data_IF_637196036162
#
_entry.id   IF_637196036162
#
_cell.length_a   1.000
_cell.length_b   1.000
_cell.length_c   1.000
_cell.angle_alpha   90.00
_cell.angle_beta   90.00
_cell.angle_gamma   90.00
#
_symmetry.space_group_name_H-M   'P 1'
#
loop_
_entity.id
_entity.type
_entity.pdbx_description
1 polymer ?
#
# COMPACT_ATOMS: atom_id res chain seq x y z
N UNK A 1 -3.41 -0.12 16.81
CA UNK A 1 -4.12 -1.18 15.51
C UNK A 1 -5.72 -0.92 15.93
N UNK A 2 -6.41 -0.29 14.87
CA UNK A 2 -7.94 -0.38 15.30
C UNK A 2 -8.38 -1.74 15.50
N UNK A 3 -9.65 -1.83 15.92
CA UNK A 3 -10.34 -3.09 16.49
C UNK A 3 -10.97 -3.95 15.28
N UNK A 4 -11.45 -3.64 14.47
CA UNK A 4 -12.00 -4.28 12.83
C UNK A 4 -10.23 -4.71 12.07
N UNK A 5 -9.72 -3.71 12.33
CA UNK A 5 -8.50 -4.17 11.26
C UNK A 5 -7.83 -5.36 12.29
N UNK A 6 -7.68 -5.31 13.48
CA UNK A 6 -7.01 -6.19 14.50
C UNK A 6 -7.69 -7.65 14.29
N UNK A 7 -9.36 -7.51 14.27
CA UNK A 7 -9.60 -9.07 14.05
C UNK A 7 -9.55 -9.04 12.52
N UNK A 8 -9.76 -8.28 11.64
CA UNK A 8 -9.20 -9.09 9.79
C UNK A 8 -7.70 -9.56 10.32
N UNK A 9 -7.28 -9.20 10.73
CA UNK A 9 -5.54 -9.31 10.60
C UNK A 9 -5.36 -10.91 11.45
N UNK A 10 -6.22 -11.17 12.62
CA UNK A 10 -6.34 -12.70 13.02
C UNK A 10 -6.96 -13.76 12.22
N UNK A 11 -7.55 -13.26 11.30
CA UNK A 11 -8.16 -14.31 9.76
C UNK A 11 -6.94 -14.54 8.87
N UNK A 12 -5.68 -13.75 8.54
CA UNK A 12 -5.18 -14.37 7.84
C UNK A 12 -4.31 -15.33 7.96
N UNK A 13 -3.66 -15.99 7.09
CA UNK A 13 -2.33 -17.31 7.95
C UNK A 13 -1.38 -16.79 8.50
N UNK A 14 -0.86 -17.31 9.12
CA UNK A 14 0.62 -16.79 9.98
C UNK A 14 1.47 -15.96 9.08
N UNK A 15 2.10 -16.54 7.72
CA UNK A 15 3.03 -16.38 6.51
C UNK A 15 2.30 -15.61 6.25
N UNK A 16 0.93 -15.12 5.71
CA UNK A 16 0.39 -13.95 5.24
C UNK A 16 0.10 -12.79 6.00
N UNK A 17 -0.07 -12.95 7.51
CA UNK A 17 0.05 -12.20 8.15
C UNK A 17 1.22 -11.01 8.97
N UNK A 18 2.42 -11.79 8.75
CA UNK A 18 3.54 -11.31 8.86
C UNK A 18 4.38 -10.11 7.78
N UNK A 19 3.97 -10.58 6.63
CA UNK A 19 3.98 -9.91 5.51
C UNK A 19 2.79 -8.77 5.47
N UNK A 20 2.07 -8.63 6.18
CA UNK A 20 0.93 -7.46 6.10
C UNK A 20 1.29 -6.77 6.89
N UNK A 21 1.86 -7.53 8.31
CA UNK A 21 2.03 -6.28 9.13
C UNK A 21 3.55 -5.61 8.63
N UNK A 22 4.53 -6.06 8.16
CA UNK A 22 5.54 -5.35 7.72
C UNK A 22 5.39 -4.06 6.21
N UNK A 23 4.09 -4.25 5.31
CA UNK A 23 3.41 -3.32 4.82
C UNK A 23 3.15 -2.45 5.58
N UNK A 24 1.89 -2.93 6.74
CA UNK A 24 1.72 -1.77 7.92
C UNK A 24 2.54 -0.74 8.51
N UNK A 25 3.97 -1.74 8.63
CA UNK A 25 4.35 -0.84 9.69
C UNK A 25 5.45 0.15 8.95
N UNK A 26 5.73 -0.11 7.57
CA UNK A 26 6.36 0.67 6.40
C UNK A 26 5.00 2.23 6.72
N UNK A 27 4.64 1.51 6.16
CA UNK A 27 3.19 2.77 6.28
C UNK A 27 3.49 3.88 7.05
N UNK A 28 3.22 3.37 9.01
CA UNK A 28 3.30 3.99 9.83
C UNK A 28 4.65 4.67 10.18
N UNK A 29 5.83 3.87 9.82
CA UNK A 29 7.30 4.36 9.60
C UNK A 29 7.16 5.98 8.80
N UNK A 30 6.84 5.44 7.41
CA UNK A 30 6.86 6.45 7.01
C UNK A 30 6.41 8.14 6.98
N UNK A 31 4.92 7.61 7.78
CA UNK A 31 3.91 8.97 8.14
C UNK A 31 4.31 9.76 8.81
N UNK A 32 5.31 8.63 10.44
CA UNK A 32 5.83 9.29 11.33
C UNK A 32 7.01 10.20 10.53
N UNK A 33 8.44 9.70 9.70
CA UNK A 33 9.14 10.08 9.25
C UNK A 33 8.89 11.33 8.45
N UNK A 34 7.71 11.37 7.86
CA UNK A 34 6.70 12.61 6.87
C UNK A 34 6.34 13.60 7.44
N UNK A 35 6.45 13.41 9.12
CA UNK A 35 4.98 14.21 9.62
C UNK A 35 3.89 14.06 8.83
N UNK A 36 3.35 13.23 8.61
CA UNK A 36 1.87 13.45 7.87
C UNK A 36 0.88 13.26 8.73
N UNK A 37 0.74 13.56 10.11
CA UNK A 37 -0.02 13.79 11.20
C UNK A 37 -0.48 11.93 11.40
N UNK A 38 -1.22 11.76 12.02
CA UNK A 38 -2.14 10.14 11.87
C UNK A 38 -2.53 9.90 11.10
N UNK A 39 -2.07 8.09 11.07
CA UNK A 39 -2.81 7.21 10.17
C UNK A 39 -4.22 6.83 10.29
N UNK A 40 -5.06 6.93 9.94
CA UNK A 40 -5.99 6.20 9.58
C UNK A 40 -6.57 5.11 9.57
N UNK A 41 -6.30 4.13 10.57
CA UNK A 41 -6.69 2.90 9.86
C UNK A 41 -8.49 2.09 9.65
N UNK A 42 -8.99 1.36 8.84
CA UNK A 42 -10.27 1.25 9.12
C UNK A 42 -10.08 -0.07 7.84
N UNK A 43 -11.66 -0.50 7.76
CA UNK A 43 -11.45 -1.70 6.40
C UNK A 43 -12.56 -0.93 5.55
N UNK A 44 -11.83 -1.05 4.20
CA UNK A 44 -13.13 -0.61 2.97
C UNK A 44 -12.88 -2.06 2.20
N UNK A 45 -14.08 -2.31 2.32
CA UNK A 45 -14.31 -3.99 1.28
C UNK A 45 -13.86 -5.07 2.21
N UNK A 46 -13.76 -5.18 3.36
CA UNK A 46 -12.61 -5.92 3.85
C UNK A 46 -11.39 -6.18 3.98
N UNK A 47 -10.86 -5.13 3.55
CA UNK A 47 -9.72 -4.94 3.23
C UNK A 47 -9.07 -3.98 4.54
N UNK A 48 -8.13 -4.11 5.45
CA UNK A 48 -7.23 -3.30 5.50
C UNK A 48 -6.97 -1.91 4.83
N UNK A 49 -7.36 -0.77 5.24
CA UNK A 49 -7.28 0.69 4.57
C UNK A 49 -6.60 1.49 5.41
N UNK A 50 -5.34 2.03 4.89
CA UNK A 50 -4.84 3.16 5.85
C UNK A 50 -4.50 4.73 5.12
N UNK A 51 -5.19 5.92 6.27
CA UNK A 51 -5.53 7.24 4.70
C UNK A 51 -4.15 7.88 5.88
N UNK A 52 -3.99 9.49 5.79
CA UNK A 52 -3.48 10.30 5.93
C UNK A 52 -3.87 11.41 5.52
N UNK A 53 -4.16 12.71 6.03
CA UNK A 53 -5.02 14.06 5.23
C UNK A 53 -4.38 14.42 3.95
N UNK A 54 -2.72 13.98 3.77
CA UNK A 54 -2.12 13.81 2.49
C UNK A 54 -1.71 13.89 1.57
N UNK A 55 -2.47 12.12 2.17
CA UNK A 55 -2.41 11.71 0.70
C UNK A 55 -3.20 10.72 0.47
N UNK A 56 -3.35 9.51 -0.69
CA UNK A 56 -4.07 8.82 -1.08
C UNK A 56 -4.60 8.11 -0.21
N UNK A 57 -5.87 7.15 -0.10
CA UNK A 57 -5.72 5.80 1.08
C UNK A 57 -4.99 4.77 0.35
N UNK A 58 -4.15 4.06 1.06
CA UNK A 58 -3.41 2.85 0.54
C UNK A 58 -4.27 1.67 1.24
N UNK A 59 -4.63 0.59 0.24
CA UNK A 59 -4.76 -0.67 0.76
C UNK A 59 -3.72 -1.64 0.87
N UNK A 60 -4.02 -2.87 2.10
CA UNK A 60 -3.52 -4.07 1.82
C UNK A 60 -3.80 -5.16 1.70
N UNK A 61 -3.89 -6.13 1.63
CA UNK A 61 -4.37 -7.30 1.78
C UNK A 61 -3.86 -8.81 0.77
N UNK A 62 -4.23 -9.89 1.19
CA UNK A 62 -4.24 -10.81 0.79
C UNK A 62 -5.40 -12.03 -0.01
N UNK A 63 -5.23 -12.77 -1.11
CA UNK A 63 -6.33 -13.33 -1.62
C UNK A 63 -6.61 -14.93 -1.37
N UNK A 64 -7.74 -15.78 -0.95
CA UNK A 64 -7.56 -16.97 -1.04
C UNK A 64 -7.34 -17.73 -2.70
N UNK A 65 -7.60 -17.01 -3.64
CA UNK A 65 -7.72 -16.77 -5.38
C UNK A 65 -6.02 -17.06 -5.96
N UNK A 66 -5.23 -16.29 -5.25
CA UNK A 66 -3.96 -15.87 -5.05
C UNK A 66 -3.23 -15.75 -4.03
N UNK A 67 -3.11 -17.07 -3.69
CA UNK A 67 -2.47 -17.76 -2.16
C UNK A 67 -1.36 -17.53 -2.24
N UNK A 68 -0.68 -17.20 -3.08
CA UNK A 68 1.40 -17.18 -3.13
C UNK A 68 1.66 -15.33 -3.32
N UNK A 69 0.34 -14.60 -3.49
CA UNK A 69 0.70 -13.35 -3.15
C UNK A 69 0.18 -12.46 -2.51
N UNK A 70 0.48 -11.14 -2.77
CA UNK A 70 0.12 -10.28 -1.40
C UNK A 70 -0.04 -8.60 -2.28
N UNK A 71 -0.88 -8.15 -1.85
CA UNK A 71 -1.31 -6.62 -2.68
C UNK A 71 -0.71 -5.21 -1.62
N UNK A 72 -0.83 -4.51 -2.18
CA UNK A 72 -0.84 -2.86 -2.00
C UNK A 72 -1.75 -2.58 -2.74
N UNK A 73 -2.86 -2.02 -2.50
CA UNK A 73 -4.33 -1.80 -4.14
C UNK A 73 -4.21 0.10 -3.56
N UNK A 74 -4.30 0.82 -4.10
CA UNK A 74 -4.35 2.65 -4.66
C UNK A 74 -5.57 2.72 -5.44
N UNK A 75 -6.33 4.36 -5.04
CA UNK A 75 -6.79 4.70 -5.93
C UNK A 75 -7.21 4.45 -6.93
N UNK A 76 -7.71 3.82 -8.06
CA UNK A 76 -7.69 3.76 -9.44
C UNK A 76 -7.90 4.94 -10.01
N UNK A 77 -8.40 5.61 -10.11
CA UNK A 77 -8.65 7.07 -10.43
C UNK A 77 -7.35 8.02 -10.54
N UNK A 78 -6.12 7.72 -9.74
CA UNK A 78 -5.07 8.45 -9.44
C UNK A 78 -4.20 7.54 -10.90
N UNK A 79 -3.41 8.46 -11.15
CA UNK A 79 -2.41 8.65 -11.64
C UNK A 79 -1.04 7.48 -10.80
N UNK A 80 -1.03 6.63 -9.84
CA UNK A 80 0.13 6.41 -8.68
C UNK A 80 0.49 5.55 -9.29
N UNK A 81 -0.79 4.13 -10.15
CA UNK A 81 0.12 3.13 -10.14
C UNK A 81 0.80 3.03 -11.42
N UNK A 82 0.27 3.61 -12.46
CA UNK A 82 0.80 4.54 -14.10
C UNK A 82 2.51 4.99 -13.45
N UNK A 83 2.44 6.34 -12.79
CA UNK A 83 3.98 6.42 -12.09
C UNK A 83 4.73 5.59 -11.79
N UNK A 84 4.34 4.78 -10.77
CA UNK A 84 5.02 3.67 -10.00
C UNK A 84 5.60 2.66 -10.95
N UNK A 85 4.41 2.48 -12.34
CA UNK A 85 5.51 1.24 -13.19
C UNK A 85 6.51 1.98 -14.09
N UNK A 86 6.19 3.44 -14.14
CA UNK A 86 7.43 4.47 -14.98
C UNK A 86 8.03 4.16 -14.46
N UNK A 87 8.45 4.16 -12.99
CA UNK A 87 9.58 4.43 -11.68
C UNK A 87 10.29 2.68 -11.16
N UNK A 88 9.46 2.24 -11.79
CA UNK A 88 10.00 0.35 -10.89
C UNK A 88 9.39 -0.52 -11.69
N UNK A 89 8.80 -0.26 -13.31
CA UNK A 89 8.39 -1.37 -13.72
C UNK A 89 9.40 -2.52 -13.97
N UNK A 90 10.80 -2.75 -13.94
CA UNK A 90 11.68 -3.77 -14.06
C UNK A 90 12.15 -4.23 -12.80
N UNK A 91 11.50 -3.59 -11.70
CA UNK A 91 11.46 -4.67 -10.42
C UNK A 91 10.19 -4.84 -9.75
N UNK A 92 8.99 -3.94 -9.75
CA UNK A 92 8.00 -4.54 -9.45
C UNK A 92 7.06 -4.92 -10.47
N UNK A 93 6.04 -5.71 -9.56
CA UNK A 93 4.94 -6.28 -10.22
C UNK A 93 3.19 -5.97 -10.72
N UNK A 94 2.80 -5.55 -11.16
CA UNK A 94 0.84 -4.79 -11.01
C UNK A 94 0.27 -5.15 -11.92
N UNK A 95 -0.84 -5.04 -11.02
CA UNK A 95 -2.35 -5.81 -11.32
C UNK A 95 -3.42 -5.04 -12.43
N UNK A 96 -3.45 -4.40 -13.30
CA UNK A 96 -3.89 -3.76 -14.12
C UNK A 96 -3.50 -2.34 -13.51
N UNK A 97 -4.00 -1.29 -13.55
CA UNK A 97 -3.89 0.12 -12.61
C UNK A 97 -4.56 0.12 -11.23
N UNK A 98 -4.37 -0.69 -10.42
CA UNK A 98 -4.72 -0.29 -9.15
C UNK A 98 -4.19 -1.28 -7.77
N UNK A 99 -2.89 -2.02 -8.32
CA UNK A 99 -1.90 -2.48 -7.25
C UNK A 99 -0.63 -3.02 -7.39
N UNK A 100 0.26 -2.68 -6.82
CA UNK A 100 1.52 -3.73 -6.79
C UNK A 100 1.39 -5.15 -6.50
N UNK A 101 1.38 -6.04 -6.98
CA UNK A 101 1.82 -7.58 -6.82
C UNK A 101 3.44 -7.64 -5.91
N UNK A 102 3.10 -8.52 -5.19
CA UNK A 102 4.10 -9.42 -4.24
C UNK A 102 4.36 -10.44 -4.02
N UNK A 103 5.11 -11.32 -3.82
CA UNK A 103 4.94 -12.62 -3.51
C UNK A 103 5.69 -13.00 -2.41
N UNK A 104 4.89 -13.86 -1.49
CA UNK A 104 5.65 -14.47 0.00
C UNK A 104 6.69 -14.89 0.19
N UNK A 105 6.78 -15.54 -1.03
CA UNK A 105 8.57 -16.44 -1.69
C UNK A 105 9.49 -15.34 -1.66
N UNK A 106 9.28 -14.00 -1.68
CA UNK A 106 10.26 -13.36 -2.35
C UNK A 106 10.84 -12.24 -1.02
N UNK A 107 12.30 -11.85 -1.29
CA UNK A 107 12.46 -10.40 -0.10
C UNK A 107 10.90 -9.36 -0.77
N UNK A 108 10.91 -8.61 0.08
CA UNK A 108 10.43 -7.32 0.18
C UNK A 108 10.93 -6.37 -1.09
N UNK A 109 10.37 -5.66 -1.84
CA UNK A 109 11.46 -4.51 -2.60
C UNK A 109 11.35 -3.49 -1.47
N UNK A 110 11.82 -3.36 -0.55
CA UNK A 110 12.25 -2.53 0.14
C UNK A 110 11.67 -0.82 -0.14
N UNK A 111 12.79 -0.81 -0.74
CA UNK A 111 13.05 0.63 -1.26
C UNK A 111 12.17 0.97 -2.15
N UNK A 112 11.78 0.39 -3.41
CA UNK A 112 10.41 0.64 -4.39
C UNK A 112 9.37 0.74 -3.26
N UNK A 113 9.45 -0.35 -2.53
CA UNK A 113 7.34 0.14 -2.00
C UNK A 113 7.70 1.21 -0.81
N UNK A 114 9.27 1.53 -0.23
CA UNK A 114 8.78 2.81 0.25
C UNK A 114 8.57 4.24 -0.19
N UNK A 115 9.24 4.03 -1.64
CA UNK A 115 8.97 5.49 -2.28
C UNK A 115 7.71 5.19 -3.08
N UNK A 116 6.67 4.44 -3.40
CA UNK A 116 5.70 4.37 -3.73
C UNK A 116 4.58 4.24 -2.71
N UNK A 117 4.85 4.11 -1.26
CA UNK A 117 4.22 4.42 -0.15
C UNK A 117 4.33 6.42 -0.16
N UNK A 118 5.47 6.57 -0.29
CA UNK A 118 5.74 7.65 0.15
C UNK A 118 5.06 8.86 -1.15
N UNK A 119 4.81 8.80 -1.91
CA UNK A 119 4.34 9.62 -3.13
C UNK A 119 2.65 8.90 -3.38
N UNK A 120 2.05 7.95 -2.40
CA UNK A 120 1.03 7.50 -2.36
C UNK A 120 0.35 8.67 -0.85
N UNK A 121 1.33 8.51 0.32
CA UNK A 121 0.58 8.82 1.24
C UNK A 121 1.15 10.57 0.99
N UNK A 122 1.50 10.91 0.01
CA UNK A 122 1.82 12.34 -0.27
C UNK A 122 1.29 13.10 -1.29
N UNK A 123 0.28 12.25 -2.00
CA UNK A 123 -0.90 12.37 -2.72
C UNK A 123 -1.16 13.93 -3.10
N UNK A 124 -1.97 14.77 -2.26
CA UNK A 124 -2.43 15.10 -2.35
C UNK A 124 -1.39 16.34 -2.85
N UNK A 125 -0.65 16.31 -2.16
CA UNK A 125 0.16 18.03 -2.13
C UNK A 125 0.99 17.92 -3.37
N UNK A 126 1.06 16.78 -4.39
CA UNK A 126 2.36 16.22 -5.72
C UNK A 126 1.05 16.03 -6.56
N UNK A 127 -0.24 15.97 -6.52
CA UNK A 127 -0.91 15.79 -7.21
C UNK A 127 -1.07 16.25 -8.77
N UNK A 128 0.11 17.46 -8.42
CA UNK A 128 -0.39 18.37 -9.89
C UNK A 128 1.06 18.64 -10.46
N UNK A 129 1.65 17.29 -10.43
CA UNK A 129 2.87 17.34 -10.91
C UNK A 129 2.92 16.31 -12.31
N UNK A 130 3.88 16.49 -13.58
CA UNK A 130 3.41 15.76 -14.59
C UNK A 130 2.99 14.24 -14.56
N UNK A 131 3.77 13.79 -13.59
CA UNK A 131 3.42 12.27 -13.33
C UNK A 131 2.19 11.90 -12.58
N UNK A 132 1.70 12.47 -11.64
CA UNK A 132 0.71 12.43 -10.54
C UNK A 132 -0.64 12.66 -10.75
N UNK A 133 -0.53 13.57 -11.82
CA UNK A 133 -1.69 14.57 -12.44
C UNK A 133 -1.35 15.92 -12.78
N UNK A 134 -2.94 16.53 -13.06
CA UNK A 134 -3.19 18.03 -13.27
C UNK A 134 -4.37 17.92 -12.65
#
# INVERSE_FOLDING_TARGET
MDKAVKDRFEEYPENVRVRLEELRELIFKLSFALELGEVEESLKWGEPSYSVKTGSPVRIDWKLKSPNNYYLYFHCQTKLVDTFRELHGDVLRFQGNRAIELRLSDPLPEAEIKHCLDLALTYHQRKHLPLLGS
#
